data_IF_414041258635
#
_entry.id   IF_414041258635
#
_cell.length_a   1.000
_cell.length_b   1.000
_cell.length_c   1.000
_cell.angle_alpha   90.00
_cell.angle_beta   90.00
_cell.angle_gamma   90.00
#
_symmetry.space_group_name_H-M   'P 1'
#
loop_
_entity.id
_entity.type
_entity.pdbx_description
1 polymer ?
#
# COMPACT_ATOMS: atom_id res chain seq x y z
N UNK A 1 -9.33 -0.16 15.52
CA UNK A 1 -7.86 0.75 14.69
C UNK A 1 -6.58 0.74 15.40
N UNK A 2 -6.84 1.01 16.79
CA UNK A 2 -5.63 1.22 17.96
C UNK A 2 -4.60 0.46 18.11
N UNK A 3 -5.59 -1.23 17.66
CA UNK A 3 -4.76 -2.09 18.10
C UNK A 3 -3.83 -2.61 16.73
N UNK A 4 -4.41 -2.43 15.65
CA UNK A 4 -3.83 -2.72 14.22
C UNK A 4 -2.34 -1.52 14.05
N UNK A 5 -2.77 -0.19 14.34
CA UNK A 5 -1.34 0.66 14.64
C UNK A 5 -0.15 0.11 15.54
N UNK A 6 -0.92 -0.90 16.77
CA UNK A 6 0.13 -0.87 17.57
C UNK A 6 0.82 -2.22 17.20
N UNK A 7 -0.32 -3.18 16.02
CA UNK A 7 0.92 -3.97 15.25
C UNK A 7 1.99 -3.85 14.69
N UNK A 8 1.67 -2.59 14.31
CA UNK A 8 2.24 -2.52 13.01
C UNK A 8 2.03 -2.84 11.70
N UNK A 9 0.50 -3.12 11.17
CA UNK A 9 -0.58 -3.59 10.30
C UNK A 9 -1.09 -2.40 9.69
N UNK A 10 -0.15 -1.44 9.33
CA UNK A 10 -0.43 0.02 8.06
C UNK A 10 -1.25 -0.49 6.94
N UNK A 11 -0.89 -1.67 6.42
CA UNK A 11 -1.85 -1.95 5.14
C UNK A 11 -3.29 -2.45 5.82
N UNK A 12 -3.48 -3.31 6.27
CA UNK A 12 -4.80 -4.03 7.47
C UNK A 12 -5.55 -2.24 7.74
N UNK A 13 -4.87 -1.60 8.08
CA UNK A 13 -5.41 -0.11 8.84
C UNK A 13 -6.10 0.77 7.90
N UNK A 14 -4.69 0.69 6.38
CA UNK A 14 -5.36 1.65 5.66
C UNK A 14 -6.47 1.28 4.78
N UNK A 15 -6.96 -0.16 4.48
CA UNK A 15 -7.77 -0.86 4.20
C UNK A 15 -9.24 -0.62 4.85
N UNK A 16 -9.35 -0.32 6.11
CA UNK A 16 -10.19 -0.34 7.20
C UNK A 16 -10.71 1.52 6.91
N UNK A 17 -9.61 1.95 7.00
CA UNK A 17 -9.76 3.38 6.28
C UNK A 17 -10.10 3.94 5.00
N UNK A 18 -10.20 3.02 4.25
CA UNK A 18 -11.04 3.52 2.93
C UNK A 18 -12.49 3.38 3.11
N UNK A 19 -12.69 2.56 4.17
CA UNK A 19 -13.98 2.39 4.00
C UNK A 19 -14.94 2.97 4.87
N UNK A 20 -14.14 3.26 6.22
CA UNK A 20 -14.49 4.10 7.80
C UNK A 20 -13.87 5.42 7.72
N UNK A 21 -13.94 6.52 6.48
CA UNK A 21 -13.35 7.65 7.05
C UNK A 21 -14.49 8.92 7.62
N UNK A 22 -14.11 8.13 8.87
CA UNK A 22 -14.65 9.34 10.06
C UNK A 22 -13.63 10.36 10.88
N UNK A 23 -13.65 11.68 10.70
CA UNK A 23 -13.09 12.60 11.43
C UNK A 23 -12.34 12.02 12.40
N UNK A 24 -13.00 11.37 13.67
CA UNK A 24 -12.19 10.81 14.70
C UNK A 24 -11.24 9.84 14.34
N UNK A 25 -10.95 9.07 13.05
CA UNK A 25 -9.86 8.40 13.14
C UNK A 25 -8.39 9.02 11.87
N UNK A 26 -8.97 10.41 11.32
CA UNK A 26 -8.15 10.92 9.90
C UNK A 26 -6.46 10.98 10.52
N UNK A 27 -6.26 11.13 11.71
CA UNK A 27 -4.90 10.87 11.79
C UNK A 27 -4.44 9.64 11.82
N UNK A 28 -5.35 8.19 12.25
CA UNK A 28 -4.45 7.17 12.36
C UNK A 28 -4.84 6.48 10.74
N UNK A 29 -5.56 7.43 9.80
CA UNK A 29 -5.43 6.73 8.80
C UNK A 29 -4.59 7.54 7.87
N UNK A 30 -4.57 9.30 8.06
CA UNK A 30 -3.30 9.68 7.24
C UNK A 30 -1.78 8.77 7.64
N UNK A 31 -1.45 8.73 8.83
CA UNK A 31 -0.33 8.07 9.00
C UNK A 31 -0.38 6.46 8.49
N UNK A 32 -1.49 5.77 8.54
CA UNK A 32 -1.58 4.28 7.77
C UNK A 32 -1.13 4.68 5.97
N UNK A 33 -1.50 5.64 5.40
CA UNK A 33 -1.70 6.10 4.17
C UNK A 33 -0.04 6.21 4.18
N UNK A 34 0.39 7.27 5.13
CA UNK A 34 2.12 7.69 4.64
C UNK A 34 3.15 6.34 4.73
N UNK A 35 2.41 5.75 5.64
CA UNK A 35 3.75 4.04 5.77
C UNK A 35 3.44 3.10 4.89
N UNK A 36 1.86 2.83 4.34
CA UNK A 36 1.93 2.35 3.11
C UNK A 36 2.17 2.80 1.62
N UNK A 37 2.43 4.31 1.63
CA UNK A 37 3.27 4.63 0.35
C UNK A 37 4.28 4.35 0.19
N UNK A 38 5.14 4.56 1.56
CA UNK A 38 6.73 4.16 1.81
C UNK A 38 6.91 2.88 1.64
N UNK A 39 6.02 1.96 1.61
CA UNK A 39 6.59 0.85 1.40
C UNK A 39 6.02 0.16 -0.26
N UNK A 40 5.03 0.96 -0.95
CA UNK A 40 5.02 1.19 -2.02
C UNK A 40 5.72 1.48 -2.40
N UNK A 41 6.56 2.88 -2.56
CA UNK A 41 7.57 3.55 -2.92
C UNK A 41 8.91 2.36 -3.18
N UNK A 42 9.18 1.92 -1.34
CA UNK A 42 9.99 0.74 -0.90
C UNK A 42 10.59 -0.02 -2.24
N UNK A 43 9.16 -1.08 -2.53
CA UNK A 43 8.87 -1.59 -3.14
C UNK A 43 9.30 -1.47 -4.78
N UNK A 44 8.80 -0.35 -5.29
CA UNK A 44 8.95 0.34 -6.52
C UNK A 44 10.40 0.86 -7.06
N UNK A 45 11.06 1.09 -5.93
CA UNK A 45 12.39 1.69 -5.55
C UNK A 45 13.58 0.57 -6.30
N UNK A 46 13.46 -0.65 -6.06
CA UNK A 46 13.96 -1.97 -5.83
C UNK A 46 14.33 -1.66 -7.33
N UNK A 47 13.59 -1.59 -7.83
CA UNK A 47 14.44 -1.23 -9.46
C UNK A 47 15.41 -0.20 -9.88
N UNK A 48 15.78 0.50 -9.24
CA UNK A 48 16.85 1.40 -9.15
C UNK A 48 18.27 0.62 -9.38
N UNK A 49 18.13 -0.55 -9.11
CA UNK A 49 19.25 -1.24 -8.99
C UNK A 49 19.39 -2.87 -10.51
N UNK A 50 18.64 -2.82 -10.93
CA UNK A 50 18.07 -3.91 -11.78
C UNK A 50 16.98 -4.09 -12.71
N UNK A 51 17.28 -2.52 -14.07
CA UNK A 51 16.17 -2.32 -14.92
C UNK A 51 14.72 -3.46 -15.20
N UNK A 52 15.72 -4.67 -15.67
CA UNK A 52 15.26 -5.47 -16.56
C UNK A 52 14.09 -6.95 -15.27
N UNK A 53 14.44 -6.85 -14.17
CA UNK A 53 13.54 -7.83 -13.37
C UNK A 53 12.76 -7.44 -12.85
N UNK A 54 11.71 -7.65 -12.70
CA UNK A 54 10.27 -8.10 -12.37
C UNK A 54 10.31 -8.02 -10.74
N UNK A 55 10.00 -6.82 -10.01
CA UNK A 55 9.99 -7.41 -8.78
C UNK A 55 8.98 -8.59 -7.81
N UNK A 56 9.52 -9.50 -7.73
CA UNK A 56 9.26 -10.35 -6.55
C UNK A 56 8.90 -10.01 -5.45
N UNK A 57 7.37 -9.84 -5.05
CA UNK A 57 6.73 -9.28 -3.81
C UNK A 57 5.97 -10.68 -3.10
N UNK A 58 5.74 -10.70 -1.72
CA UNK A 58 5.12 -12.14 -1.14
C UNK A 58 3.26 -12.02 -1.44
N UNK A 59 3.47 -12.87 -1.44
CA UNK A 59 1.74 -13.05 -2.16
C UNK A 59 1.00 -12.51 -0.96
N UNK A 60 0.95 -12.43 -0.08
CA UNK A 60 0.27 -11.94 1.23
C UNK A 60 0.49 -10.11 1.01
N UNK A 61 1.45 -9.70 0.92
CA UNK A 61 2.00 -8.29 0.66
C UNK A 61 1.07 -7.37 -0.69
N UNK A 62 1.44 -8.57 -1.60
CA UNK A 62 0.75 -8.25 -2.97
C UNK A 62 -0.42 -8.21 -2.90
N UNK A 63 -1.47 -9.11 -2.63
CA UNK A 63 -3.06 -9.13 -2.58
C UNK A 63 -3.59 -7.44 -1.82
N UNK A 64 -3.13 -7.55 -0.48
CA UNK A 64 -3.11 -6.41 0.80
C UNK A 64 -2.72 -5.18 -0.04
N UNK A 65 -2.00 -4.70 -1.42
CA UNK A 65 -2.11 -3.89 -1.99
C UNK A 65 -2.68 -3.69 -3.10
N UNK A 66 -2.83 -4.90 -4.13
CA UNK A 66 -3.63 -4.60 -4.97
C UNK A 66 -5.29 -4.68 -4.38
N UNK A 67 -5.67 -5.11 -3.13
CA UNK A 67 -6.67 -4.41 -2.69
C UNK A 67 -6.97 -2.87 -2.65
N UNK A 68 -5.57 -2.39 -1.67
CA UNK A 68 -5.53 -0.79 -1.12
C UNK A 68 -5.45 -0.45 -3.09
N UNK A 69 -4.97 -0.54 -3.66
CA UNK A 69 -5.57 0.04 -4.90
C UNK A 69 -6.52 -0.06 -5.82
N UNK A 70 -7.34 -1.55 -5.29
CA UNK A 70 -8.50 -1.33 -5.69
C UNK A 70 -9.55 -0.03 -4.52
N UNK A 71 -9.91 -0.09 -3.82
CA UNK A 71 -10.77 0.87 -2.59
C UNK A 71 -10.09 2.22 -2.85
N UNK A 72 -8.71 2.34 -3.22
CA UNK A 72 -8.47 3.86 -2.57
C UNK A 72 -7.99 4.10 -4.24
N UNK A 73 -9.00 5.66 -4.62
CA UNK A 73 -8.71 5.96 -6.17
C UNK A 73 -7.07 6.72 -5.66
N UNK A 74 -6.46 7.36 -4.83
CA UNK A 74 -6.01 8.43 -5.35
C UNK A 74 -4.01 7.16 -5.58
N UNK A 75 -4.44 6.37 -3.95
CA UNK A 75 -3.48 5.06 -4.91
C UNK A 75 -3.43 4.51 -5.82
N UNK A 76 -4.72 3.88 -6.29
CA UNK A 76 -5.06 3.74 -7.62
C UNK A 76 -4.34 4.41 -8.87
N UNK A 77 -4.34 5.52 -8.89
CA UNK A 77 -3.81 6.38 -10.36
C UNK A 77 -2.49 6.81 -9.89
N UNK A 78 -1.93 6.48 -8.55
CA UNK A 78 -0.26 6.94 -8.66
C UNK A 78 0.91 5.80 -8.90
N UNK A 79 -0.39 4.73 -8.33
CA UNK A 79 0.93 3.37 -8.18
C UNK A 79 0.30 2.08 -9.23
N UNK A 80 -1.05 1.97 -9.43
CA UNK A 80 -1.30 0.86 -10.51
C UNK A 80 -0.80 0.35 -11.96
N UNK A 81 -0.41 1.77 -12.28
CA UNK A 81 0.64 1.69 -13.57
C UNK A 81 1.82 1.46 -12.87
N UNK A 82 2.74 1.48 -12.53
CA UNK A 82 3.77 1.33 -11.99
C UNK A 82 3.55 -0.21 -11.23
N UNK A 83 3.00 -0.43 -10.97
CA UNK A 83 2.66 -2.05 -10.08
C UNK A 83 2.52 -3.16 -11.26
N UNK A 84 1.81 -2.87 -12.10
CA UNK A 84 1.64 -3.88 -13.16
C UNK A 84 2.59 -4.09 -14.05
N UNK A 85 3.52 -2.49 -14.36
CA UNK A 85 4.86 -2.55 -14.72
C UNK A 85 6.16 -3.46 -14.36
N UNK A 86 6.08 -3.21 -12.82
CA UNK A 86 6.83 -3.92 -11.99
C UNK A 86 6.86 -5.18 -11.19
N UNK A 87 5.67 -5.33 -10.73
CA UNK A 87 5.43 -6.20 -10.11
C UNK A 87 5.19 -7.51 -10.82
N UNK A 88 5.90 -8.58 -10.73
CA UNK A 88 5.39 -10.23 -11.55
C UNK A 88 3.74 -10.81 -10.67
N UNK A 89 3.38 -11.16 -11.97
CA UNK A 89 2.05 -12.10 -11.27
C UNK A 89 2.43 -13.52 -10.80
#
# INVERSE_FOLDING_TARGET
MLELKNQGKYLELSLLCTEHREKEYKSYCDEAWTETSAKIDGILSQKAELPFLRISVDKGTRKQVEEILSKNPEFREKYLPLWKKFVQE
#
